data_IF_424035941346
#
_entry.id   IF_424035941346
#
_cell.length_a   1.000
_cell.length_b   1.000
_cell.length_c   1.000
_cell.angle_alpha   90.00
_cell.angle_beta   90.00
_cell.angle_gamma   90.00
#
_symmetry.space_group_name_H-M   'P 1'
#
loop_
_entity.id
_entity.type
_entity.pdbx_description
1 polymer ?
#
# COMPACT_ATOMS: atom_id res chain seq x y z
N UNK A 1 -14.55 -7.48 2.33
CA UNK A 1 -15.15 -7.25 1.28
C UNK A 1 -15.20 -8.84 0.08
N UNK A 2 -16.04 -8.84 -0.69
CA UNK A 2 -16.21 -10.09 -1.60
C UNK A 2 -15.36 -9.62 -2.52
N UNK A 3 -14.62 -10.52 -3.42
CA UNK A 3 -13.50 -10.58 -4.61
C UNK A 3 -13.45 -10.15 -5.60
N UNK A 4 -15.14 -9.67 -5.64
CA UNK A 4 -15.35 -8.88 -7.34
C UNK A 4 -15.55 -7.22 -6.99
N UNK A 5 -16.22 -6.94 -5.47
CA UNK A 5 -16.08 -6.01 -5.15
C UNK A 5 -14.77 -5.34 -4.68
N UNK A 6 -14.12 -5.87 -4.39
CA UNK A 6 -12.45 -6.02 -3.93
C UNK A 6 -11.64 -5.77 -4.95
N UNK A 7 -11.87 -5.91 -6.27
CA UNK A 7 -11.69 -5.42 -7.46
C UNK A 7 -11.82 -4.98 -8.09
N UNK A 8 -13.38 -4.21 -7.85
CA UNK A 8 -13.82 -2.84 -8.49
C UNK A 8 -13.31 -1.85 -7.50
N UNK A 9 -13.34 -1.96 -6.24
CA UNK A 9 -12.49 -0.97 -5.39
C UNK A 9 -11.15 -0.63 -5.67
N UNK A 10 -10.34 -1.62 -5.76
CA UNK A 10 -8.90 -1.93 -6.30
C UNK A 10 -8.69 -0.67 -7.52
N UNK A 11 -9.52 -0.91 -8.36
CA UNK A 11 -9.64 -0.40 -10.00
C UNK A 11 -10.15 0.88 -9.36
N UNK A 12 -11.01 1.77 -8.86
CA UNK A 12 -11.44 2.37 -8.44
C UNK A 12 -10.35 3.72 -7.93
N UNK A 13 -9.53 3.01 -6.74
CA UNK A 13 -8.51 3.36 -5.99
C UNK A 13 -7.01 3.97 -7.09
N UNK A 14 -6.81 3.04 -7.65
CA UNK A 14 -5.82 3.41 -8.52
C UNK A 14 -6.07 4.43 -9.86
N UNK A 15 -7.03 4.55 -10.20
CA UNK A 15 -7.83 5.75 -11.18
C UNK A 15 -8.16 6.90 -10.46
N UNK A 16 -8.41 6.81 -9.21
CA UNK A 16 -8.20 7.85 -8.12
C UNK A 16 -6.93 8.66 -8.11
N UNK A 17 -5.84 7.87 -7.96
CA UNK A 17 -4.49 7.98 -7.56
C UNK A 17 -3.86 8.60 -9.16
N UNK A 18 -4.31 7.87 -10.13
CA UNK A 18 -3.79 8.78 -11.24
C UNK A 18 -4.51 9.90 -11.90
N UNK A 19 -5.58 10.50 -10.91
CA UNK A 19 -6.09 11.67 -11.11
C UNK A 19 -5.45 12.77 -10.59
N UNK A 20 -5.04 12.13 -9.22
CA UNK A 20 -4.58 13.12 -8.10
C UNK A 20 -3.14 13.36 -8.39
N UNK A 21 -2.73 12.63 -9.01
CA UNK A 21 -1.06 12.67 -8.42
C UNK A 21 -0.29 12.66 -10.34
N UNK A 22 0.57 12.11 -11.18
CA UNK A 22 1.23 11.86 -12.22
C UNK A 22 0.73 10.74 -12.60
N UNK A 23 -0.33 10.52 -13.42
CA UNK A 23 -0.22 8.94 -14.16
C UNK A 23 0.60 8.36 -14.64
N UNK A 24 1.56 8.14 -15.60
CA UNK A 24 2.43 7.46 -15.53
C UNK A 24 3.66 7.13 -14.29
N UNK A 25 4.06 7.53 -13.14
CA UNK A 25 3.93 7.00 -12.00
C UNK A 25 3.50 6.41 -11.08
N UNK A 26 2.10 6.04 -11.49
CA UNK A 26 1.24 5.30 -10.79
C UNK A 26 1.24 4.04 -11.50
N UNK A 27 2.14 2.56 -11.05
CA UNK A 27 2.29 0.97 -11.89
C UNK A 27 1.46 0.33 -10.51
N UNK A 28 0.79 -0.66 -11.42
CA UNK A 28 -0.09 -1.77 -10.84
C UNK A 28 0.46 -2.50 -11.03
N UNK A 29 -0.05 -3.86 -10.14
CA UNK A 29 0.18 -5.48 -10.82
C UNK A 29 -1.05 -5.95 -11.24
N UNK A 30 -1.88 -7.60 -10.99
CA UNK A 30 -2.36 -7.77 -11.39
C UNK A 30 -3.11 -8.52 -10.28
N UNK A 31 -4.85 -7.94 -9.98
CA UNK A 31 -5.52 -8.33 -8.57
C UNK A 31 -5.60 -9.89 -9.04
N UNK A 32 -5.52 -10.23 -7.94
CA UNK A 32 -6.11 -11.69 -7.95
C UNK A 32 -4.55 -13.06 -8.43
N UNK A 33 -3.66 -12.63 -9.30
CA UNK A 33 -2.76 -13.15 -9.75
C UNK A 33 -1.73 -13.96 -8.29
N UNK A 34 -1.29 -14.77 -8.71
CA UNK A 34 0.44 -14.94 -8.05
C UNK A 34 1.42 -13.88 -8.71
N UNK A 35 1.73 -13.42 -7.45
CA UNK A 35 2.85 -12.00 -7.98
C UNK A 35 4.01 -12.58 -7.03
N UNK A 36 5.09 -12.07 -8.05
CA UNK A 36 6.93 -11.89 -7.10
C UNK A 36 6.88 -10.30 -7.67
N UNK A 37 6.90 -10.07 -6.13
CA UNK A 37 7.19 -8.69 -5.94
C UNK A 37 8.57 -8.10 -5.27
N UNK A 38 9.72 -7.48 -6.38
CA UNK A 38 10.67 -6.98 -5.80
C UNK A 38 10.56 -5.91 -5.26
N UNK A 39 10.88 -5.76 -4.12
CA UNK A 39 11.09 -3.91 -3.17
C UNK A 39 12.46 -3.98 -2.70
N UNK A 40 12.95 -2.99 -3.03
CA UNK A 40 14.31 -2.50 -3.10
C UNK A 40 14.37 -1.09 -2.29
N UNK A 41 14.37 -0.91 -0.57
CA UNK A 41 14.46 0.08 0.67
C UNK A 41 15.87 0.63 0.45
N UNK A 42 15.61 2.44 0.13
CA UNK A 42 16.96 2.63 0.17
C UNK A 42 16.75 3.44 1.98
N UNK A 43 16.57 2.99 2.87
CA UNK A 43 17.05 3.26 4.26
C UNK A 43 16.52 2.00 5.35
N UNK A 44 16.15 1.41 5.51
CA UNK A 44 14.58 1.58 5.61
C UNK A 44 13.54 2.13 6.08
N UNK A 45 12.47 2.62 5.88
CA UNK A 45 11.37 2.89 6.32
C UNK A 45 10.34 2.48 5.68
N UNK A 46 9.05 1.84 6.89
CA UNK A 46 8.06 1.39 6.28
C UNK A 46 6.97 2.33 7.67
N UNK A 47 5.50 2.56 6.99
CA UNK A 47 4.00 3.30 7.21
C UNK A 47 3.45 2.58 7.15
N UNK A 48 2.72 2.39 8.34
CA UNK A 48 1.43 1.87 8.31
C UNK A 48 0.20 2.75 8.34
N UNK A 49 -0.78 2.80 7.69
CA UNK A 49 -1.99 3.33 7.41
C UNK A 49 -3.18 2.40 7.29
N UNK A 50 -3.96 3.14 8.16
CA UNK A 50 -5.52 2.78 8.28
C UNK A 50 -6.43 3.58 7.65
N UNK A 51 -7.44 3.77 6.85
CA UNK A 51 -8.13 4.50 6.54
C UNK A 51 -9.25 4.99 7.54
N UNK A 52 -10.05 3.83 8.78
CA UNK A 52 -10.55 4.15 9.91
C UNK A 52 -9.72 4.77 11.06
N UNK A 53 -8.36 5.01 10.74
CA UNK A 53 -7.58 5.28 12.48
C UNK A 53 -6.80 6.28 11.98
N UNK A 54 -7.15 7.52 12.15
CA UNK A 54 -6.34 8.66 12.23
C UNK A 54 -5.35 9.19 12.66
N UNK A 55 -4.77 8.11 13.64
CA UNK A 55 -3.90 8.28 14.67
C UNK A 55 -2.27 7.28 13.94
N UNK A 56 -1.48 7.59 13.90
CA UNK A 56 -0.22 7.28 13.45
C UNK A 56 0.52 6.70 14.20
N UNK A 57 0.76 4.94 13.92
CA UNK A 57 1.39 4.57 14.93
C UNK A 57 2.40 4.12 15.06
N UNK A 58 3.24 4.89 16.03
CA UNK A 58 4.69 4.67 16.03
C UNK A 58 5.32 3.20 16.28
N UNK A 59 5.39 2.38 15.64
CA UNK A 59 5.86 1.14 16.19
C UNK A 59 7.47 1.17 16.25
N UNK A 60 7.75 1.90 17.93
CA UNK A 60 9.06 1.82 18.01
C UNK A 60 9.40 0.45 18.65
N UNK A 61 10.14 -0.29 18.00
CA UNK A 61 10.31 -1.52 18.14
C UNK A 61 11.68 -0.81 19.53
N UNK A 62 11.53 -1.11 20.37
CA UNK A 62 12.33 -1.14 21.60
C UNK A 62 13.72 -2.65 21.76
N UNK A 63 14.52 -2.34 20.75
CA UNK A 63 15.51 -3.30 21.05
C UNK A 63 16.12 -2.83 22.35
N UNK A 64 15.58 -3.54 23.38
CA UNK A 64 16.18 -4.10 25.12
C UNK A 64 17.41 -4.48 24.41
N UNK A 65 18.16 -3.80 24.34
CA UNK A 65 19.76 -4.61 24.11
C UNK A 65 19.94 -5.39 25.48
N UNK A 66 20.19 -7.27 25.69
CA UNK A 66 21.02 -7.29 26.73
C UNK A 66 22.60 -7.38 26.37
#
# INVERSE_FOLDING_TARGET
MKSESSKEMYTTFLNRLKQVYVEDRVKDGVFGAMMKVNIVNEGPVTLELDSRKFTYTNNTSTTSDK
#
